data_IF_039420691093
#
_entry.id   IF_039420691093
#
_cell.length_a   1.000
_cell.length_b   1.000
_cell.length_c   1.000
_cell.angle_alpha   90.00
_cell.angle_beta   90.00
_cell.angle_gamma   90.00
#
_symmetry.space_group_name_H-M   'P 1'
#
loop_
_entity.id
_entity.type
_entity.pdbx_description
1 polymer ?
#
# COMPACT_ATOMS: atom_id res chain seq x y z
N UNK A 1 -45.68 15.18 38.74
CA UNK A 1 -45.95 14.28 37.06
C UNK A 1 -45.59 14.83 36.52
N UNK A 2 -44.97 14.24 34.83
CA UNK A 2 -44.59 12.67 34.72
C UNK A 2 -43.57 13.35 33.68
N UNK A 3 -42.40 13.34 34.14
CA UNK A 3 -41.30 12.42 32.99
C UNK A 3 -41.99 11.89 31.96
N UNK A 4 -41.62 12.75 30.50
CA UNK A 4 -41.51 12.46 29.13
C UNK A 4 -41.13 13.51 28.38
N UNK A 5 -40.05 14.66 28.52
CA UNK A 5 -39.23 15.69 27.59
C UNK A 5 -37.94 15.28 28.08
N UNK A 6 -37.36 14.33 27.90
CA UNK A 6 -36.19 13.56 27.86
C UNK A 6 -35.82 12.41 27.05
N UNK A 7 -35.69 12.78 25.29
CA UNK A 7 -35.87 11.36 24.92
C UNK A 7 -36.00 11.69 23.04
N UNK A 8 -35.39 12.92 22.97
CA UNK A 8 -35.23 13.19 21.43
C UNK A 8 -33.99 14.08 21.12
N UNK A 9 -33.06 14.45 21.91
CA UNK A 9 -31.92 15.25 21.59
C UNK A 9 -30.66 14.78 21.71
N UNK A 10 -30.58 13.25 21.46
CA UNK A 10 -29.45 12.32 22.04
C UNK A 10 -29.19 11.39 20.89
N UNK A 11 -28.94 11.51 19.25
CA UNK A 11 -28.07 10.31 19.15
C UNK A 11 -28.07 11.30 17.03
N UNK A 12 -27.20 11.71 16.86
CA UNK A 12 -26.73 12.10 16.02
C UNK A 12 -24.95 12.74 15.74
N UNK A 13 -24.33 12.12 16.87
CA UNK A 13 -22.87 12.54 16.39
C UNK A 13 -22.46 11.08 16.03
N UNK A 14 -22.76 10.70 14.77
CA UNK A 14 -22.02 9.40 13.59
C UNK A 14 -20.61 10.17 13.02
N UNK A 15 -19.63 10.19 14.07
CA UNK A 15 -18.00 10.27 13.70
C UNK A 15 -18.11 10.00 12.55
N UNK A 16 -17.97 10.57 11.00
CA UNK A 16 -17.55 9.48 10.00
C UNK A 16 -15.72 9.51 10.63
N UNK A 17 -15.48 8.47 10.85
CA UNK A 17 -14.01 8.00 11.42
C UNK A 17 -13.54 7.48 9.88
N UNK A 18 -13.22 8.35 8.93
CA UNK A 18 -12.16 8.73 7.45
C UNK A 18 -10.95 7.71 7.76
N UNK A 19 -10.93 6.48 7.58
CA UNK A 19 -9.72 5.65 7.46
C UNK A 19 -8.80 5.76 6.04
N UNK A 20 -8.08 6.90 6.10
CA UNK A 20 -7.48 6.78 5.29
C UNK A 20 -6.41 5.67 4.93
N UNK A 21 -6.77 4.74 3.20
CA UNK A 21 -6.63 3.70 3.35
C UNK A 21 -4.76 3.99 3.45
N UNK A 22 -4.54 2.78 4.45
CA UNK A 22 -2.92 2.92 5.12
C UNK A 22 -1.81 2.46 3.74
N UNK A 23 -1.28 3.63 3.46
CA UNK A 23 -0.16 3.02 2.14
C UNK A 23 1.42 2.50 2.92
N UNK A 24 0.98 2.32 4.48
CA UNK A 24 2.23 1.47 4.77
C UNK A 24 1.57 0.01 5.43
N UNK A 25 2.81 -0.77 4.86
CA UNK A 25 2.74 -2.24 6.36
C UNK A 25 3.90 -2.28 6.65
N UNK A 26 3.49 -2.99 7.79
CA UNK A 26 4.86 -4.04 8.65
C UNK A 26 5.11 -2.77 9.23
N UNK A 27 6.44 -3.06 10.56
CA UNK A 27 7.30 -2.10 11.04
C UNK A 27 8.08 -1.39 10.66
N UNK A 28 8.76 0.19 10.69
CA UNK A 28 9.98 0.72 10.28
C UNK A 28 10.70 0.30 11.44
N UNK A 29 11.88 -0.35 10.95
CA UNK A 29 13.19 -0.23 12.26
C UNK A 29 14.38 0.80 11.37
N UNK A 30 14.60 1.71 12.32
CA UNK A 30 15.53 2.60 11.93
C UNK A 30 17.17 1.96 11.57
N UNK A 31 17.38 0.78 12.25
CA UNK A 31 18.32 0.31 12.21
C UNK A 31 18.56 -0.40 10.83
N UNK A 32 17.25 -0.62 10.12
CA UNK A 32 17.51 -1.44 8.63
C UNK A 32 17.84 -0.48 7.54
N UNK A 33 18.65 -0.84 6.80
CA UNK A 33 18.40 0.11 5.05
C UNK A 33 17.25 0.22 4.75
N UNK A 34 16.64 1.36 4.29
CA UNK A 34 15.53 1.74 3.70
C UNK A 34 16.40 2.05 2.23
N UNK A 35 15.07 1.09 1.51
CA UNK A 35 15.56 1.17 -0.11
C UNK A 35 14.33 2.08 -0.39
N UNK A 36 14.85 2.43 -1.71
CA UNK A 36 13.93 3.37 -2.72
C UNK A 36 13.82 2.46 -4.01
N UNK A 37 12.91 1.93 -3.98
CA UNK A 37 12.17 0.56 -5.23
C UNK A 37 11.03 1.20 -6.00
N UNK A 38 10.51 0.49 -7.24
CA UNK A 38 9.84 0.33 -7.54
C UNK A 38 9.00 -0.88 -7.59
N UNK A 39 7.85 -0.91 -7.21
CA UNK A 39 6.45 -1.44 -6.71
C UNK A 39 5.52 -1.74 -8.22
N UNK A 40 5.03 -3.28 -8.40
CA UNK A 40 3.91 -3.25 -9.25
C UNK A 40 3.27 -5.04 -9.05
N UNK A 41 2.08 -5.20 -9.89
CA UNK A 41 1.97 -6.46 -10.10
C UNK A 41 3.39 -6.97 -10.53
N UNK A 42 3.41 -8.22 -10.18
CA UNK A 42 5.04 -8.94 -10.76
C UNK A 42 4.46 -9.54 -11.99
N UNK A 43 3.29 -9.96 -12.18
CA UNK A 43 2.91 -10.85 -13.97
C UNK A 43 2.42 -9.71 -14.52
N UNK A 44 2.00 -8.12 -14.60
CA UNK A 44 1.12 -7.76 -15.68
C UNK A 44 2.75 -6.59 -15.39
N UNK A 45 3.55 -6.16 -14.76
CA UNK A 45 3.99 -5.20 -15.08
C UNK A 45 5.68 -5.86 -15.08
N UNK A 46 6.30 -6.42 -14.31
CA UNK A 46 7.31 -7.13 -14.06
C UNK A 46 7.80 -7.98 -14.95
N UNK A 47 6.86 -8.95 -15.42
CA UNK A 47 7.23 -9.69 -16.39
C UNK A 47 7.53 -11.47 -15.81
N UNK A 48 7.27 -11.23 -14.14
CA UNK A 48 7.46 -12.46 -13.23
C UNK A 48 6.80 -13.66 -13.56
N UNK A 49 6.97 -14.74 -14.05
CA UNK A 49 6.33 -16.07 -14.19
C UNK A 49 5.23 -16.76 -12.75
N UNK A 50 4.00 -16.57 -12.92
CA UNK A 50 3.38 -16.91 -12.10
C UNK A 50 1.97 -16.59 -12.06
N UNK A 51 0.89 -17.23 -11.57
CA UNK A 51 -0.55 -16.71 -12.07
C UNK A 51 -1.23 -15.54 -10.68
N UNK A 52 -2.46 -15.47 -11.58
CA UNK A 52 -2.68 -13.56 -10.37
C UNK A 52 -1.73 -12.69 -10.55
N UNK A 53 -2.75 -11.88 -9.19
CA UNK A 53 -2.03 -10.58 -9.08
C UNK A 53 -1.28 -10.19 -8.06
N UNK A 54 -0.08 -10.58 -8.23
CA UNK A 54 0.98 -10.76 -6.36
C UNK A 54 1.60 -9.34 -6.71
N UNK A 55 2.03 -8.56 -5.65
CA UNK A 55 2.95 -7.55 -5.23
C UNK A 55 4.09 -7.90 -5.65
N UNK A 56 4.64 -7.09 -6.22
CA UNK A 56 6.23 -7.06 -6.76
C UNK A 56 6.81 -5.63 -6.45
N UNK A 57 8.34 -6.05 -6.14
CA UNK A 57 9.30 -5.02 -6.24
C UNK A 57 10.18 -4.85 -6.93
N UNK A 58 10.95 -4.16 -7.62
CA UNK A 58 12.51 -4.09 -8.54
C UNK A 58 13.05 -3.69 -7.95
N UNK A 59 14.42 -4.08 -7.51
CA UNK A 59 15.48 -3.50 -7.07
C UNK A 59 16.38 -3.52 -8.26
N UNK A 60 16.73 -2.00 -8.55
CA UNK A 60 17.73 -2.01 -9.73
C UNK A 60 16.91 -2.30 -10.90
N UNK A 61 17.81 -3.56 -11.45
CA UNK A 61 17.34 -4.26 -12.92
C UNK A 61 16.28 -6.14 -12.73
N UNK A 62 16.06 -6.32 -11.43
CA UNK A 62 15.79 -7.45 -10.89
C UNK A 62 14.50 -7.28 -10.37
N UNK A 63 13.62 -8.10 -10.49
CA UNK A 63 11.86 -8.16 -9.60
C UNK A 63 12.00 -9.23 -8.70
N UNK A 64 11.38 -8.67 -7.90
CA UNK A 64 11.15 -9.82 -6.86
C UNK A 64 9.48 -9.94 -6.12
N UNK A 65 8.87 -11.38 -6.24
CA UNK A 65 7.19 -11.20 -5.44
C UNK A 65 7.63 -10.55 -3.64
N UNK A 66 6.61 -9.95 -3.12
CA UNK A 66 6.72 -9.83 -2.16
C UNK A 66 6.22 -10.85 -1.23
N UNK A 67 6.75 -11.48 -0.07
CA UNK A 67 5.93 -11.77 0.66
C UNK A 67 5.40 -11.12 1.58
N UNK A 68 4.48 -11.66 2.75
CA UNK A 68 3.59 -10.90 4.40
C UNK A 68 3.02 -9.46 3.77
N UNK A 69 2.42 -9.16 2.41
CA UNK A 69 1.70 -8.29 2.37
C UNK A 69 1.13 -9.06 0.51
N UNK A 70 0.14 -8.37 0.81
CA UNK A 70 -1.27 -8.11 -0.67
C UNK A 70 -0.99 -7.05 -1.32
N UNK A 71 -1.63 -7.07 -2.80
CA UNK A 71 -1.39 -5.93 -3.75
C UNK A 71 -2.64 -4.87 -3.56
N UNK A 72 -3.97 -5.84 -2.58
CA UNK A 72 -4.75 -4.81 -2.66
C UNK A 72 -4.84 -3.96 -1.29
N UNK A 73 -3.88 -4.29 -0.19
CA UNK A 73 -3.55 -3.91 0.75
C UNK A 73 -3.38 -2.29 0.52
N UNK A 74 -3.15 -1.54 -0.38
CA UNK A 74 -2.15 -0.41 -0.74
C UNK A 74 -3.81 0.51 -1.60
N UNK A 75 -4.26 -0.38 -2.01
CA UNK A 75 -5.83 0.45 -2.73
C UNK A 75 -6.24 -0.61 -4.11
N UNK A 76 -7.24 -0.43 -4.74
CA UNK A 76 -7.36 -1.37 -5.36
C UNK A 76 -6.32 -1.55 -6.48
N UNK A 77 -5.90 -2.61 -6.97
CA UNK A 77 -4.70 -2.97 -7.95
C UNK A 77 -5.46 -2.65 -9.21
N UNK A 78 -6.64 -2.61 -9.75
CA UNK A 78 -7.09 -1.85 -11.10
C UNK A 78 -7.40 -0.68 -11.39
N UNK A 79 -7.08 -0.01 -10.45
CA UNK A 79 -7.50 1.19 -10.56
C UNK A 79 -6.26 2.03 -11.71
N UNK A 80 -6.20 3.35 -12.55
CA UNK A 80 -5.50 3.63 -12.70
C UNK A 80 -3.99 4.01 -12.17
N UNK A 81 -4.08 4.34 -10.99
CA UNK A 81 -2.73 3.99 -10.55
C UNK A 81 -2.84 3.25 -9.26
N UNK A 82 -3.34 1.88 -9.81
CA UNK A 82 -3.35 0.52 -8.78
C UNK A 82 -1.79 -0.41 -9.81
N UNK A 83 -1.86 -1.35 -9.10
CA UNK A 83 -0.63 -2.08 -9.06
C UNK A 83 -0.50 -2.85 -10.60
N UNK A 84 -1.59 -3.04 -10.85
CA UNK A 84 -2.14 -3.99 -12.22
C UNK A 84 -1.87 -3.02 -13.67
N UNK A 85 -1.82 -1.62 -12.97
CA UNK A 85 -2.01 -0.65 -14.71
C UNK A 85 -0.77 0.36 -14.03
N UNK A 86 -0.06 0.40 -13.36
CA UNK A 86 0.74 1.22 -13.12
C UNK A 86 1.76 0.84 -12.08
N UNK A 87 3.65 1.09 -12.34
CA UNK A 87 4.35 1.11 -11.43
C UNK A 87 4.75 2.23 -10.52
N UNK A 88 4.58 2.19 -9.12
CA UNK A 88 4.86 2.83 -8.25
C UNK A 88 6.11 3.42 -7.69
N UNK A 89 6.42 4.24 -6.89
CA UNK A 89 7.22 3.99 -6.18
C UNK A 89 7.03 3.85 -4.92
N UNK A 90 8.23 3.07 -4.15
CA UNK A 90 7.62 2.44 -2.74
C UNK A 90 9.42 2.74 -1.61
N UNK A 91 9.47 2.87 -0.28
CA UNK A 91 10.60 2.38 0.43
C UNK A 91 9.86 0.94 1.13
N UNK A 92 11.21 0.59 0.81
CA UNK A 92 10.62 -0.82 1.33
C UNK A 92 12.04 -1.14 2.83
N UNK A 93 12.02 -1.80 3.50
CA UNK A 93 13.37 -2.64 4.58
C UNK A 93 12.75 -4.26 4.29
N UNK A 94 13.53 -4.99 4.15
CA UNK A 94 13.55 -6.74 3.79
C UNK A 94 15.05 -7.10 3.34
N UNK A 95 14.66 -8.52 3.26
CA UNK A 95 15.70 -9.30 2.51
C UNK A 95 15.08 -9.94 1.46
N UNK A 96 15.94 -10.45 0.51
CA UNK A 96 15.53 -11.56 -0.55
C UNK A 96 15.89 -12.71 0.04
N UNK A 97 15.17 -13.82 -0.18
CA UNK A 97 15.12 -14.84 0.90
C UNK A 97 14.34 -16.15 -0.48
N UNK A 98 14.71 -16.87 -0.89
CA UNK A 98 14.80 -18.36 -1.29
C UNK A 98 14.13 -16.89 -2.76
N UNK A 99 14.92 -16.25 -3.34
CA UNK A 99 14.14 -15.85 -4.73
C UNK A 99 12.44 -14.54 -4.46
N UNK A 100 12.27 -14.84 -3.26
CA UNK A 100 11.43 -13.91 -2.76
C UNK A 100 11.85 -12.68 -2.01
N UNK A 101 11.22 -11.49 -1.94
CA UNK A 101 11.82 -10.36 -1.34
C UNK A 101 10.76 -10.13 0.66
N UNK A 102 11.25 -10.75 1.53
CA UNK A 102 10.57 -10.73 2.57
C UNK A 102 10.48 -9.10 3.34
N UNK A 103 9.28 -8.64 3.22
CA UNK A 103 9.07 -7.32 3.54
C UNK A 103 8.94 -7.60 5.20
N UNK A 104 9.62 -6.58 5.83
CA UNK A 104 9.14 -6.20 7.01
C UNK A 104 8.91 -4.67 7.29
N UNK A 105 8.58 -3.81 6.23
CA UNK A 105 8.43 -2.63 6.25
C UNK A 105 8.14 -2.26 4.52
N UNK A 106 6.74 -2.06 4.28
CA UNK A 106 7.22 -1.48 2.88
C UNK A 106 5.85 0.17 3.10
N UNK A 107 6.38 1.00 2.62
CA UNK A 107 5.55 2.79 2.37
C UNK A 107 5.54 2.78 0.73
N UNK A 108 4.26 3.21 0.48
CA UNK A 108 3.95 3.37 -0.94
C UNK A 108 4.26 4.91 -1.48
N UNK A 109 4.94 5.45 -2.11
CA UNK A 109 5.25 6.65 -2.08
C UNK A 109 3.82 7.22 -2.67
N UNK A 110 3.01 8.45 -2.75
CA UNK A 110 2.41 9.25 -3.42
C UNK A 110 3.52 9.80 -4.88
N UNK A 111 2.21 9.82 -5.65
CA UNK A 111 2.27 9.61 -7.79
C UNK A 111 2.55 11.06 -7.29
N UNK A 112 3.75 11.45 -8.11
CA UNK A 112 4.03 12.83 -8.10
C UNK A 112 3.24 13.34 -9.33
N UNK A 113 2.30 14.65 -8.41
CA UNK A 113 1.22 14.89 -9.33
C UNK A 113 1.69 15.89 -10.48
N UNK A 114 1.20 15.78 -11.83
CA UNK A 114 2.17 16.71 -12.40
C UNK A 114 1.51 17.98 -12.82
N UNK A 115 2.36 19.28 -12.06
CA UNK A 115 1.65 20.16 -11.88
C UNK A 115 1.99 20.71 -10.35
N UNK A 116 3.44 21.18 -9.95
CA UNK A 116 4.05 22.22 -8.74
C UNK A 116 5.10 23.17 -9.81
N UNK A 117 4.39 23.55 -11.09
CA UNK A 117 5.04 24.94 -11.94
C UNK A 117 4.03 25.62 -12.36
N UNK A 118 3.34 26.39 -11.89
CA UNK A 118 2.82 27.11 -12.27
C UNK A 118 2.91 28.81 -11.16
#
# INVERSE_FOLDING_TARGET
MKKILFSLFTFLFFSFVAHAQNQEAGTYDSTLQLMNVEASCGQCNFGLEGEGCALAIRIGKKAYFVDGVKIDQFGDAHDKEGFCEAVRKAQVQGKVTRGHFKASYIKILPVSSPGSNE
#
